data_IF_769501966799
#
_entry.id   IF_769501966799
#
_cell.length_a   1.000
_cell.length_b   1.000
_cell.length_c   1.000
_cell.angle_alpha   90.00
_cell.angle_beta   90.00
_cell.angle_gamma   90.00
#
_symmetry.space_group_name_H-M   'P 1'
#
loop_
_entity.id
_entity.type
_entity.pdbx_description
1 polymer ?
#
# COMPACT_ATOMS: atom_id res chain seq x y z
N UNK A 1 3.76 -14.40 -9.39
CA UNK A 1 4.03 -13.36 -8.25
C UNK A 1 3.47 -13.87 -6.95
N UNK A 2 4.64 -13.17 -6.19
CA UNK A 2 4.30 -13.67 -4.57
C UNK A 2 2.85 -13.07 -4.03
N UNK A 3 2.03 -14.00 -3.52
CA UNK A 3 0.41 -13.49 -2.54
C UNK A 3 1.08 -12.56 -1.76
N UNK A 4 0.21 -12.40 -1.02
CA UNK A 4 0.21 -11.64 0.02
C UNK A 4 0.19 -12.62 0.84
N UNK A 5 -0.41 -13.79 0.94
CA UNK A 5 -0.81 -14.69 1.68
C UNK A 5 0.57 -15.42 2.25
N UNK A 6 1.46 -15.43 1.04
CA UNK A 6 2.83 -15.56 1.18
C UNK A 6 3.97 -14.85 2.10
N UNK A 7 3.68 -13.92 2.41
CA UNK A 7 3.88 -12.82 3.29
C UNK A 7 4.47 -13.17 4.64
N UNK A 8 5.47 -14.06 4.98
CA UNK A 8 5.57 -14.35 6.37
C UNK A 8 5.20 -13.53 7.52
N UNK A 9 4.98 -12.62 7.49
CA UNK A 9 4.31 -11.68 8.23
C UNK A 9 2.98 -11.09 8.36
N UNK A 10 2.36 -12.01 7.45
CA UNK A 10 0.71 -11.66 7.20
C UNK A 10 0.14 -12.61 8.45
N UNK A 11 -1.07 -12.00 9.15
CA UNK A 11 -1.53 -12.61 10.46
C UNK A 11 -2.89 -11.70 10.16
N UNK A 12 -4.10 -12.83 9.89
CA UNK A 12 -5.51 -12.74 9.25
C UNK A 12 -6.34 -11.73 10.83
N UNK A 13 -5.57 -12.17 11.94
CA UNK A 13 -6.09 -11.72 12.98
C UNK A 13 -6.10 -10.44 13.58
N UNK A 14 -4.98 -9.64 12.07
CA UNK A 14 -4.97 -8.01 12.16
C UNK A 14 -5.81 -7.50 10.76
N UNK A 15 -6.89 -8.35 10.67
CA UNK A 15 -7.89 -7.34 9.70
C UNK A 15 -9.03 -6.68 9.98
N UNK A 16 -9.14 -5.76 9.85
CA UNK A 16 -10.46 -5.17 10.59
C UNK A 16 -11.69 -5.96 10.17
N UNK A 17 -13.09 -5.33 10.88
CA UNK A 17 -14.10 -6.08 10.78
C UNK A 17 -14.87 -5.86 9.00
N UNK A 18 -14.23 -5.33 8.30
CA UNK A 18 -13.96 -5.82 6.86
C UNK A 18 -13.75 -6.46 6.01
N UNK A 19 -12.67 -7.35 6.85
CA UNK A 19 -11.47 -7.67 5.79
C UNK A 19 -10.54 -7.27 5.54
N UNK A 20 -9.98 -5.83 5.53
CA UNK A 20 -9.21 -5.02 5.07
C UNK A 20 -8.28 -4.78 5.91
N UNK A 21 -7.19 -3.96 5.81
CA UNK A 21 -6.37 -3.37 6.95
C UNK A 21 -6.25 -2.43 7.34
N UNK A 22 -6.70 -2.14 9.16
CA UNK A 22 -6.82 -1.19 9.82
C UNK A 22 -5.18 -0.35 9.47
N UNK A 23 -5.78 1.04 8.84
CA UNK A 23 -4.42 1.89 8.16
C UNK A 23 -3.41 2.23 9.63
N UNK A 24 -3.68 1.83 10.71
CA UNK A 24 -3.03 2.18 11.85
C UNK A 24 -1.99 1.31 12.11
N UNK A 25 -1.88 -0.11 11.23
CA UNK A 25 -1.12 -1.29 10.65
C UNK A 25 -1.04 -1.48 9.44
N UNK A 26 -0.84 -0.54 8.68
CA UNK A 26 -0.45 -0.69 7.40
C UNK A 26 1.07 -0.07 6.95
N UNK A 27 1.65 0.12 6.40
CA UNK A 27 3.09 -0.08 6.08
C UNK A 27 2.91 0.36 4.28
N UNK A 28 3.25 1.39 3.44
CA UNK A 28 2.87 1.84 1.97
C UNK A 28 4.13 2.12 1.63
N UNK A 29 4.67 1.25 0.68
CA UNK A 29 5.79 1.38 0.02
C UNK A 29 5.65 1.73 -1.45
N UNK A 30 6.66 2.66 -2.39
CA UNK A 30 6.84 2.98 -3.61
C UNK A 30 8.04 2.86 -4.44
N UNK A 31 8.27 2.51 -5.60
CA UNK A 31 9.21 2.86 -6.35
C UNK A 31 8.86 4.55 -7.24
N UNK A 32 10.18 4.48 -8.32
CA UNK A 32 10.09 5.78 -9.15
C UNK A 32 10.73 5.33 -10.18
N UNK A 33 10.28 5.62 -11.29
CA UNK A 33 10.77 5.92 -12.73
C UNK A 33 12.54 6.63 -12.55
N UNK A 34 13.22 6.80 -13.24
CA UNK A 34 13.91 7.66 -14.16
C UNK A 34 13.37 8.99 -13.77
N UNK A 35 12.41 9.43 -14.50
CA UNK A 35 12.18 10.53 -14.56
C UNK A 35 10.75 10.45 -13.52
N UNK A 36 11.27 10.22 -12.42
CA UNK A 36 10.95 10.34 -10.98
C UNK A 36 9.45 10.08 -10.86
N UNK A 37 8.70 9.51 -11.88
CA UNK A 37 7.40 9.20 -11.58
C UNK A 37 6.91 7.67 -10.84
N UNK A 38 5.75 8.19 -9.89
CA UNK A 38 5.62 6.73 -8.92
C UNK A 38 5.35 5.46 -9.69
N UNK A 39 5.81 4.55 -9.33
CA UNK A 39 5.54 3.42 -10.01
C UNK A 39 5.58 2.21 -8.75
N UNK A 40 5.27 1.18 -8.71
CA UNK A 40 5.34 0.05 -8.39
C UNK A 40 4.55 0.49 -6.79
N UNK A 41 3.54 0.39 -6.62
CA UNK A 41 2.80 0.62 -5.01
C UNK A 41 2.71 -0.70 -4.70
N UNK A 42 2.92 -0.88 -3.08
CA UNK A 42 2.15 -1.70 -2.21
C UNK A 42 2.02 -1.43 -0.74
N UNK A 43 0.65 -1.83 -0.62
CA UNK A 43 0.55 -1.84 0.83
C UNK A 43 0.33 -3.15 1.26
N UNK A 44 0.77 -2.92 2.71
CA UNK A 44 1.17 -4.07 3.40
C UNK A 44 1.02 -4.39 4.66
N UNK A 45 0.22 -5.05 5.39
CA UNK A 45 0.23 -5.33 7.06
C UNK A 45 1.62 -5.10 7.75
N UNK A 46 1.68 -4.42 8.80
CA UNK A 46 2.91 -3.94 9.70
C UNK A 46 2.24 -3.48 10.49
N UNK A 47 1.85 -4.39 11.87
CA UNK A 47 0.98 -4.71 13.20
C UNK A 47 2.58 -4.10 13.64
N UNK A 48 2.52 -3.52 15.01
CA UNK A 48 3.36 -3.13 15.82
C UNK A 48 4.16 -4.26 16.05
N UNK A 49 3.58 -5.42 16.82
CA UNK A 49 4.80 -6.79 17.08
C UNK A 49 5.22 -6.95 16.05
N UNK A 50 5.29 -6.55 14.87
CA UNK A 50 6.39 -6.94 13.78
C UNK A 50 7.35 -5.89 13.98
N UNK A 51 7.08 -4.47 13.71
CA UNK A 51 7.66 -3.27 13.93
C UNK A 51 8.79 -3.33 15.16
N UNK A 52 8.47 -4.11 16.10
CA UNK A 52 9.42 -4.23 17.63
C UNK A 52 10.70 -5.24 17.15
N UNK A 53 10.82 -5.74 16.07
CA UNK A 53 11.62 -7.18 15.52
C UNK A 53 12.59 -6.43 14.52
N UNK A 54 13.20 -5.60 14.42
CA UNK A 54 14.46 -5.49 13.04
C UNK A 54 14.18 -6.31 11.76
N UNK A 55 14.64 -7.36 11.67
CA UNK A 55 14.93 -8.65 11.39
C UNK A 55 13.87 -9.06 10.54
N UNK A 56 12.54 -8.99 11.54
CA UNK A 56 11.52 -9.30 10.68
C UNK A 56 10.66 -8.32 9.94
N UNK A 57 10.93 -6.40 10.29
CA UNK A 57 10.46 -5.48 9.55
C UNK A 57 11.23 -5.22 8.39
N UNK A 58 12.41 -5.68 8.41
CA UNK A 58 13.60 -5.79 7.44
C UNK A 58 13.13 -6.64 5.97
N UNK A 59 12.59 -8.36 6.69
CA UNK A 59 12.14 -9.06 5.99
C UNK A 59 10.45 -8.91 5.00
N UNK A 60 10.06 -8.03 5.87
CA UNK A 60 8.86 -7.34 5.35
C UNK A 60 8.73 -6.07 4.54
N UNK A 61 9.59 -5.24 4.72
CA UNK A 61 9.96 -4.11 3.47
C UNK A 61 11.12 -5.09 2.58
N UNK A 62 11.79 -5.97 2.24
CA UNK A 62 12.27 -6.45 1.06
C UNK A 62 11.30 -7.88 0.26
N UNK A 63 10.49 -8.01 1.13
CA UNK A 63 9.69 -9.19 0.59
C UNK A 63 9.47 -9.41 -0.57
N UNK A 64 9.26 -8.31 -1.55
CA UNK A 64 8.82 -8.25 -3.16
C UNK A 64 10.04 -7.97 -3.52
N UNK A 65 10.74 -6.49 -3.54
CA UNK A 65 11.56 -5.93 -4.04
C UNK A 65 12.11 -4.97 -3.23
N UNK A 66 13.56 -4.02 -3.65
CA UNK A 66 13.78 -3.32 -3.09
C UNK A 66 12.70 -1.76 -3.62
N UNK A 67 12.48 -1.29 -2.53
CA UNK A 67 12.04 -0.13 -2.36
C UNK A 67 12.34 1.44 -2.44
N UNK A 68 12.46 2.31 -3.03
CA UNK A 68 12.73 3.83 -3.05
C UNK A 68 12.50 4.57 -1.71
N UNK A 69 10.78 4.19 -0.87
CA UNK A 69 10.19 5.10 -0.52
C UNK A 69 9.07 4.22 0.66
N UNK A 70 8.98 4.64 1.72
CA UNK A 70 7.81 3.95 2.59
C UNK A 70 7.46 4.85 3.71
N UNK A 71 6.33 4.32 4.32
CA UNK A 71 5.70 5.62 5.02
C UNK A 71 4.66 4.76 5.28
N UNK A 72 4.42 4.94 7.09
CA UNK A 72 3.21 4.20 7.48
C UNK A 72 3.81 3.38 9.35
N UNK A 73 3.00 3.03 9.33
CA UNK A 73 3.24 2.55 10.98
C UNK A 73 4.39 1.62 11.48
N UNK A 74 5.82 1.95 10.98
CA UNK A 74 7.03 2.00 10.99
C UNK A 74 7.42 3.80 11.31
N UNK A 75 6.72 5.07 11.29
CA UNK A 75 6.79 6.13 11.44
C UNK A 75 5.88 6.22 13.00
N UNK A 76 6.72 7.47 13.42
CA UNK A 76 6.01 7.88 14.93
C UNK A 76 5.06 8.94 14.70
N UNK A 77 4.97 9.45 13.09
CA UNK A 77 3.62 10.34 12.74
C UNK A 77 2.23 9.71 12.34
N UNK A 78 2.44 8.45 12.21
CA UNK A 78 1.43 8.03 11.28
C UNK A 78 0.20 7.69 12.09
N UNK A 79 -0.79 8.24 11.63
CA UNK A 79 -2.12 7.95 12.27
C UNK A 79 -2.14 8.52 13.56
N UNK A 80 -1.42 9.28 14.00
CA UNK A 80 -1.90 9.68 15.34
C UNK A 80 -2.22 11.26 15.24
N UNK A 81 -2.75 11.56 16.05
CA UNK A 81 -3.64 13.52 16.01
C UNK A 81 -2.96 14.22 15.14
N UNK A 82 -3.39 14.89 14.27
CA UNK A 82 -2.24 15.59 13.35
C UNK A 82 -1.54 15.05 12.77
N UNK A 83 -1.31 13.70 12.38
CA UNK A 83 -0.30 12.96 12.14
C UNK A 83 -0.43 12.30 10.44
N UNK A 84 0.44 11.96 9.43
CA UNK A 84 -0.16 11.67 8.54
C UNK A 84 -1.04 10.07 7.99
N UNK A 85 -1.76 10.07 7.30
CA UNK A 85 -2.98 9.64 6.89
C UNK A 85 -2.64 8.77 5.66
N UNK A 86 -3.08 7.51 5.31
CA UNK A 86 -2.54 7.22 3.65
C UNK A 86 -3.19 8.42 2.83
N UNK A 87 -4.46 8.94 2.49
CA UNK A 87 -4.95 9.73 2.02
C UNK A 87 -3.93 11.06 1.53
N UNK A 88 -3.02 11.58 2.80
CA UNK A 88 -2.19 12.45 2.12
C UNK A 88 -0.63 11.76 1.91
N UNK A 89 -0.58 10.79 1.87
CA UNK A 89 0.73 9.88 0.95
C UNK A 89 0.07 9.69 0.13
N UNK A 90 -1.02 9.21 -0.59
CA UNK A 90 -1.66 9.01 -1.39
C UNK A 90 -1.43 10.50 -2.73
N UNK A 91 -1.87 11.53 -1.95
CA UNK A 91 -1.84 12.90 -1.96
C UNK A 91 -0.24 13.23 -2.70
N UNK A 92 0.65 12.91 -2.25
CA UNK A 92 2.20 13.37 -2.11
C UNK A 92 2.38 12.42 -3.59
N UNK A 93 2.02 10.75 -3.45
CA UNK A 93 2.57 10.26 -4.69
C UNK A 93 1.45 10.59 -6.24
N UNK A 94 0.67 10.90 -6.21
CA UNK A 94 0.00 11.54 -7.20
C UNK A 94 0.29 12.48 -7.55
N UNK A 95 1.02 13.83 -6.68
CA UNK A 95 1.59 15.24 -7.30
C UNK A 95 2.62 14.78 -7.67
N UNK A 96 3.38 13.34 -7.66
CA UNK A 96 4.63 13.09 -8.04
C UNK A 96 4.38 12.63 -9.33
N UNK A 97 2.49 12.06 -9.76
CA UNK A 97 2.66 11.74 -10.95
C UNK A 97 2.99 10.20 -11.15
N UNK A 98 1.99 9.42 -12.09
CA UNK A 98 2.49 7.85 -12.62
C UNK A 98 2.44 7.84 -14.11
N UNK A 99 3.60 6.86 -14.43
CA UNK A 99 3.84 6.69 -16.09
C UNK A 99 2.71 6.29 -16.87
N UNK A 100 1.86 6.28 -16.18
CA UNK A 100 0.35 5.39 -16.97
C UNK A 100 -0.52 5.55 -16.18
N UNK A 101 -2.15 5.13 -16.88
CA UNK A 101 -3.26 4.87 -15.81
C UNK A 101 -2.89 3.34 -15.19
N UNK A 102 -2.57 2.57 -15.98
CA UNK A 102 -2.10 1.30 -15.38
C UNK A 102 -1.44 1.15 -13.61
N UNK A 103 -0.04 1.88 -13.45
CA UNK A 103 0.44 1.99 -12.02
C UNK A 103 -0.66 2.67 -11.28
N UNK A 104 -1.35 4.25 -11.63
CA UNK A 104 -2.17 4.34 -11.34
C UNK A 104 -3.43 3.53 -10.85
N UNK A 105 -3.94 2.92 -11.40
CA UNK A 105 -4.84 1.83 -11.30
C UNK A 105 -4.39 0.78 -9.89
N UNK A 106 -3.06 0.58 -10.43
CA UNK A 106 -2.56 -0.68 -9.44
C UNK A 106 -2.54 -0.07 -8.19
N UNK A 107 -2.04 1.08 -7.63
CA UNK A 107 -2.04 2.22 -6.81
C UNK A 107 -3.23 2.54 -5.99
N UNK A 108 -4.22 2.73 -6.30
CA UNK A 108 -5.77 2.76 -6.27
C UNK A 108 -6.03 1.54 -5.41
N UNK A 109 -5.82 0.39 -6.37
CA UNK A 109 -6.35 -1.13 -5.84
C UNK A 109 -5.34 -1.54 -4.42
N UNK A 110 -4.16 -1.18 -4.31
CA UNK A 110 -3.88 -1.17 -3.16
C UNK A 110 -4.56 -0.22 -1.94
N UNK A 111 -4.43 0.77 -2.07
CA UNK A 111 -5.14 1.43 -1.30
C UNK A 111 -6.13 1.01 -0.96
N UNK A 112 -6.94 0.47 -1.45
CA UNK A 112 -8.54 -0.23 -1.49
C UNK A 112 -8.40 -1.18 -0.35
N UNK A 113 -7.29 -1.90 -0.63
CA UNK A 113 -6.99 -3.24 0.88
C UNK A 113 -7.04 -2.15 2.06
N UNK A 114 -6.75 -0.75 2.49
CA UNK A 114 -6.89 0.01 4.03
C UNK A 114 -8.55 0.07 3.90
N UNK A 115 -8.55 -0.25 5.03
CA UNK A 115 -10.24 -0.04 5.80
C UNK A 115 -10.20 1.63 5.96
N UNK A 116 -9.72 1.99 5.92
CA UNK A 116 -10.20 3.79 6.07
C UNK A 116 -10.12 4.51 4.51
N UNK A 117 -9.40 3.63 3.51
CA UNK A 117 -9.70 4.31 2.27
C UNK A 117 -10.65 4.11 1.15
N UNK A 118 -12.07 4.38 1.60
CA UNK A 118 -13.04 4.38 0.52
C UNK A 118 -12.88 4.87 -0.24
N UNK A 119 -12.31 6.23 -0.40
CA UNK A 119 -12.27 7.19 -1.08
C UNK A 119 -11.46 6.65 -2.78
N UNK A 120 -10.73 5.30 -2.04
CA UNK A 120 -9.63 4.43 -3.38
C UNK A 120 -10.79 3.71 -4.45
N UNK A 121 -11.71 2.90 -3.56
CA UNK A 121 -12.74 2.22 -4.06
C UNK A 121 -13.61 3.08 -4.35
N UNK A 122 -14.05 4.05 -4.74
CA UNK A 122 -15.13 4.75 -5.12
C UNK A 122 -14.10 5.44 -6.60
N UNK A 123 -13.04 6.22 -5.86
CA UNK A 123 -12.35 6.30 -7.45
C UNK A 123 -11.88 5.42 -8.73
N UNK A 124 -11.77 3.24 -8.27
CA UNK A 124 -11.59 2.83 -8.99
C UNK A 124 -12.68 2.24 -9.83
N UNK A 125 -14.16 3.05 -9.12
CA UNK A 125 -14.98 2.42 -9.90
C UNK A 125 -15.47 3.43 -10.92
N UNK A 126 -14.88 4.75 -10.98
CA UNK A 126 -14.61 5.46 -11.83
C UNK A 126 -13.86 5.29 -12.97
N UNK A 127 -12.72 4.70 -13.20
CA UNK A 127 -12.15 3.84 -14.03
C UNK A 127 -12.64 3.02 -15.37
N UNK A 128 -13.00 3.55 -16.59
CA UNK A 128 -13.30 2.37 -17.79
C UNK A 128 -13.37 0.85 -17.16
N UNK A 129 -13.76 -0.39 -17.07
CA UNK A 129 -13.47 -1.42 -16.98
C UNK A 129 -12.88 -1.56 -18.64
N UNK A 130 -11.29 -2.24 -18.08
CA UNK A 130 -10.85 -2.70 -19.72
C UNK A 130 -11.43 -4.40 -19.90
N UNK A 131 -12.09 -4.38 -20.94
CA UNK A 131 -12.47 -5.68 -21.74
C UNK A 131 -11.25 -6.75 -21.36
N UNK A 132 -9.52 -5.90 -21.81
CA UNK A 132 -8.63 -6.87 -21.99
C UNK A 132 -7.94 -6.84 -20.71
N UNK A 133 -8.22 -6.83 -19.61
CA UNK A 133 -7.37 -7.22 -17.86
C UNK A 133 -6.78 -8.63 -18.73
N UNK A 134 -5.51 -8.94 -18.45
CA UNK A 134 -5.15 -10.01 -18.30
C UNK A 134 -5.78 -10.75 -17.40
N UNK A 135 -6.48 -11.83 -17.82
CA UNK A 135 -6.60 -13.06 -16.68
C UNK A 135 -5.46 -13.94 -15.54
N UNK A 136 -5.32 -12.82 -14.76
CA UNK A 136 -4.29 -13.64 -13.52
C UNK A 136 -5.50 -13.63 -12.08
N UNK A 137 -6.43 -14.48 -12.23
CA UNK A 137 -6.99 -15.44 -10.88
C UNK A 137 -5.56 -16.28 -11.02
#
# INVERSE_FOLDING_TARGET
MKHEKDNPLFDPAYLGPSGRYPAKHVEIFWNRTEDFKVRDVAVVLAPEKLRRDPEKGRLFGIWRKKWVGNLGNSSEDWMVPNGVTPAEVFGVLLSSGFPDTLELQVALREFSTIEECDWAREMLQGFPVEEDAPDWL
#
